data_IF_661463448657
#
_entry.id   IF_661463448657
#
_cell.length_a   1.000
_cell.length_b   1.000
_cell.length_c   1.000
_cell.angle_alpha   90.00
_cell.angle_beta   90.00
_cell.angle_gamma   90.00
#
_symmetry.space_group_name_H-M   'P 1'
#
loop_
_entity.id
_entity.type
_entity.pdbx_description
1 polymer ?
#
# COMPACT_ATOMS: atom_id res chain seq x y z
N UNK A 1 -12.12 8.25 -12.61
CA UNK A 1 -11.12 7.36 -13.46
C UNK A 1 -9.66 7.59 -13.98
N UNK A 2 -9.63 9.21 -14.30
CA UNK A 2 -8.56 9.51 -14.54
C UNK A 2 -7.06 9.72 -13.31
N UNK A 3 -8.04 9.78 -12.03
CA UNK A 3 -7.05 9.67 -10.72
C UNK A 3 -6.86 7.92 -10.32
N UNK A 4 -7.32 6.49 -11.00
CA UNK A 4 -7.05 5.64 -10.58
C UNK A 4 -5.62 5.07 -10.45
N UNK A 5 -4.88 5.46 -11.97
CA UNK A 5 -3.74 5.53 -12.84
C UNK A 5 -2.34 6.03 -11.89
N UNK A 6 -2.84 7.08 -11.34
CA UNK A 6 -1.92 7.77 -10.26
C UNK A 6 -1.63 7.24 -9.35
N UNK A 7 -2.80 6.96 -8.28
CA UNK A 7 -2.79 6.26 -7.16
C UNK A 7 -2.24 5.30 -6.79
N UNK A 8 -2.60 4.03 -7.84
CA UNK A 8 -1.92 2.84 -8.16
C UNK A 8 -0.79 3.23 -8.50
N UNK A 9 0.03 3.66 -9.17
CA UNK A 9 1.30 3.91 -9.40
C UNK A 9 2.31 4.19 -8.01
N UNK A 10 1.64 5.55 -7.78
CA UNK A 10 2.45 6.21 -6.42
C UNK A 10 2.24 5.09 -5.29
N UNK A 11 1.15 4.23 -5.35
CA UNK A 11 1.49 3.28 -4.51
C UNK A 11 2.37 2.38 -4.37
N UNK A 12 2.54 1.56 -5.59
CA UNK A 12 2.95 0.76 -5.82
C UNK A 12 4.74 0.96 -5.52
N UNK A 13 4.91 2.02 -6.09
CA UNK A 13 6.23 2.78 -5.69
C UNK A 13 6.51 3.21 -4.53
N UNK A 14 5.84 4.18 -3.68
CA UNK A 14 5.79 3.83 -2.00
C UNK A 14 6.03 2.39 -1.56
N UNK A 15 5.38 1.42 -1.60
CA UNK A 15 5.60 0.11 -1.34
C UNK A 15 6.89 -0.21 -1.37
N UNK A 16 7.32 -0.14 -2.88
CA UNK A 16 8.55 -0.58 -3.25
C UNK A 16 9.64 0.23 -2.63
N UNK A 17 9.76 1.57 -2.70
CA UNK A 17 10.55 2.26 -2.09
C UNK A 17 11.27 1.58 -0.50
N UNK A 18 9.55 0.71 0.59
CA UNK A 18 10.28 -0.23 1.44
C UNK A 18 10.82 -1.43 1.37
N UNK A 19 11.20 -1.74 0.43
CA UNK A 19 11.41 -3.30 0.34
C UNK A 19 10.13 -4.16 -0.42
N UNK A 20 8.78 -3.76 0.34
CA UNK A 20 7.86 -4.43 0.26
C UNK A 20 7.51 -4.92 -1.15
N UNK A 21 7.37 -5.88 -1.52
CA UNK A 21 6.55 -6.34 -2.94
C UNK A 21 5.56 -5.29 -3.66
N UNK A 22 5.28 -5.03 -4.66
CA UNK A 22 3.86 -4.06 -5.17
C UNK A 22 2.44 -4.90 -5.03
N UNK A 23 2.77 -6.60 -4.94
CA UNK A 23 1.91 -7.38 -4.39
C UNK A 23 0.83 -6.99 -3.13
N UNK A 24 1.49 -6.16 -2.29
CA UNK A 24 0.08 -5.47 -1.29
C UNK A 24 -0.52 -4.60 -1.34
N UNK A 25 -0.46 -4.17 -2.61
CA UNK A 25 -1.31 -3.38 -3.23
C UNK A 25 -2.74 -4.00 -3.30
N UNK A 26 -2.73 -4.96 -3.62
CA UNK A 26 -3.57 -6.07 -3.87
C UNK A 26 -4.41 -6.16 -2.52
N UNK A 27 -3.87 -5.64 -1.43
CA UNK A 27 -4.74 -5.80 0.06
C UNK A 27 -5.37 -4.47 -0.36
N UNK A 28 -5.55 -3.90 -0.78
CA UNK A 28 -6.34 -2.57 -0.56
C UNK A 28 -7.87 -2.85 -2.30
N UNK A 29 -7.22 -3.68 -2.88
CA UNK A 29 -8.63 -4.06 -3.68
C UNK A 29 -9.34 -5.26 -3.18
N UNK A 30 -8.60 -6.27 -2.12
CA UNK A 30 -8.77 -6.94 -1.15
C UNK A 30 -9.89 -6.50 -0.10
N UNK A 31 -9.52 -5.49 0.26
CA UNK A 31 -10.03 -4.35 1.28
C UNK A 31 -11.37 -3.98 0.42
N UNK A 32 -11.35 -3.61 -0.46
CA UNK A 32 -12.52 -3.16 -1.33
C UNK A 32 -13.41 -3.80 -1.63
N UNK A 33 -13.02 -5.26 -2.07
CA UNK A 33 -14.04 -6.11 -2.52
C UNK A 33 -14.23 -6.69 -1.09
N UNK A 34 -13.86 -6.78 -0.27
CA UNK A 34 -14.30 -7.38 1.34
C UNK A 34 -15.72 -6.41 1.63
N UNK A 35 -15.12 -4.66 1.55
CA UNK A 35 -16.38 -3.99 1.85
C UNK A 35 -17.86 -3.81 0.90
N UNK A 36 -17.23 -4.15 -0.43
CA UNK A 36 -18.18 -4.11 -1.51
C UNK A 36 -19.58 -5.53 -1.41
N UNK A 37 -18.77 -6.52 -0.90
CA UNK A 37 -19.56 -7.86 -0.93
C UNK A 37 -20.67 -7.54 -0.37
N UNK A 38 -21.65 -8.34 -0.19
CA UNK A 38 -22.71 -9.32 0.16
C UNK A 38 -22.60 -9.96 0.92
N UNK A 39 -22.59 -9.32 2.28
CA UNK A 39 -22.20 -10.31 3.41
C UNK A 39 -23.92 -10.69 4.28
N UNK A 40 -24.63 -10.55 3.55
CA UNK A 40 -25.82 -10.77 4.36
C UNK A 40 -26.34 -12.29 4.22
N UNK A 41 -25.52 -13.03 3.78
CA UNK A 41 -25.42 -14.73 3.87
C UNK A 41 -25.01 -14.91 5.35
N UNK A 42 -23.71 -14.43 5.80
CA UNK A 42 -23.33 -14.53 7.15
C UNK A 42 -24.16 -13.75 8.18
N UNK A 43 -24.76 -15.38 9.47
CA UNK A 43 -25.28 -14.61 10.26
C UNK A 43 -24.44 -14.44 11.38
N UNK A 44 -24.99 -13.04 12.35
CA UNK A 44 -24.24 -12.53 13.77
C UNK A 44 -23.29 -11.75 13.35
N UNK A 45 -22.35 -11.98 14.23
CA UNK A 45 -20.97 -11.10 14.69
C UNK A 45 -20.47 -11.40 13.47
N UNK A 46 -20.46 -12.57 12.52
CA UNK A 46 -19.64 -12.49 11.61
C UNK A 46 -19.95 -11.59 10.13
N UNK A 47 -20.99 -11.05 10.05
CA UNK A 47 -21.21 -9.77 9.02
C UNK A 47 -20.70 -8.55 9.25
N UNK A 48 -20.25 -8.48 10.37
CA UNK A 48 -19.73 -7.34 11.32
C UNK A 48 -18.32 -7.12 11.09
N UNK A 49 -18.06 -8.37 11.19
CA UNK A 49 -16.13 -8.71 11.08
C UNK A 49 -15.55 -8.54 10.07
N UNK A 50 -16.07 -9.69 9.37
CA UNK A 50 -15.88 -9.69 7.59
C UNK A 50 -16.39 -8.22 6.65
N UNK A 51 -17.56 -7.87 6.64
CA UNK A 51 -17.68 -7.04 6.00
C UNK A 51 -17.47 -4.96 6.57
N UNK A 52 -16.87 -4.92 7.76
CA UNK A 52 -16.77 -3.92 8.45
C UNK A 52 -15.30 -3.86 9.13
N UNK A 53 -14.89 -4.85 10.22
CA UNK A 53 -14.14 -4.94 10.59
C UNK A 53 -12.38 -5.29 9.83
N UNK A 54 -12.47 -6.19 9.30
CA UNK A 54 -11.24 -6.87 8.47
C UNK A 54 -10.97 -5.86 7.78
N UNK A 55 -11.63 -5.05 6.36
CA UNK A 55 -10.98 -4.20 6.04
C UNK A 55 -10.63 -2.46 6.24
N UNK A 56 -11.24 -2.12 7.19
CA UNK A 56 -11.24 -1.55 8.14
C UNK A 56 -9.49 -1.43 9.04
N UNK A 57 -9.43 -2.51 9.16
CA UNK A 57 -7.97 -2.93 10.10
C UNK A 57 -7.16 -3.16 8.76
N UNK A 58 -6.94 -3.07 7.45
CA UNK A 58 -6.47 -3.27 6.35
C UNK A 58 -5.65 -2.33 5.67
N UNK A 59 -7.25 -1.20 6.04
CA UNK A 59 -7.08 0.26 5.22
C UNK A 59 -6.07 0.79 6.25
N UNK A 60 -6.41 0.91 7.52
CA UNK A 60 -5.82 1.34 9.35
C UNK A 60 -3.70 1.07 8.47
N UNK A 61 -4.30 -0.95 8.68
CA UNK A 61 -2.60 -0.81 8.62
C UNK A 61 -1.62 -0.51 7.38
N UNK A 62 -2.52 -0.34 6.19
CA UNK A 62 -1.70 0.35 4.97
C UNK A 62 -1.33 1.78 5.23
N UNK A 63 -2.35 2.44 5.72
CA UNK A 63 -2.11 4.29 5.74
C UNK A 63 -1.19 4.37 6.41
N UNK A 64 -0.88 3.62 7.51
CA UNK A 64 0.16 3.38 8.32
C UNK A 64 1.37 3.44 7.80
N UNK A 65 1.22 1.93 7.39
CA UNK A 65 2.33 1.39 6.75
C UNK A 65 2.88 2.31 5.17
N UNK A 66 1.87 3.17 4.69
CA UNK A 66 2.25 4.10 3.69
C UNK A 66 2.62 5.58 4.33
N UNK A 67 2.14 6.04 5.04
CA UNK A 67 1.98 7.82 5.33
C UNK A 67 2.78 8.09 6.46
N UNK A 68 2.77 6.92 7.61
CA UNK A 68 3.25 7.06 9.05
C UNK A 68 4.61 6.76 9.24
N UNK A 69 5.64 5.75 8.06
CA UNK A 69 6.53 4.76 8.37
C UNK A 69 7.22 5.66 7.32
N UNK A 70 8.44 5.97 7.78
CA UNK A 70 9.19 6.27 7.06
C UNK A 70 9.65 5.30 5.92
N UNK A 71 10.29 5.76 4.90
CA UNK A 71 10.84 4.59 4.09
C UNK A 71 12.10 3.76 4.57
N UNK A 72 12.26 2.68 4.36
CA UNK A 72 13.61 1.87 4.43
C UNK A 72 14.70 2.56 4.10
N UNK A 73 15.73 3.21 4.87
CA UNK A 73 17.14 3.69 4.01
C UNK A 73 18.15 2.75 3.93
N UNK A 74 18.58 2.76 2.16
CA UNK A 74 19.72 1.75 2.02
C UNK A 74 19.37 0.88 0.94
N UNK A 75 19.91 0.14 0.34
CA UNK A 75 19.97 -0.98 -0.76
C UNK A 75 18.88 -1.75 -0.74
N UNK A 76 17.65 -1.44 -1.31
CA UNK A 76 16.31 -2.57 -1.30
C UNK A 76 16.72 -3.83 -2.27
N UNK A 77 16.07 -5.17 -2.29
CA UNK A 77 15.82 -5.98 -3.41
C UNK A 77 15.66 -5.57 -5.06
N UNK A 78 14.94 -4.17 -4.75
CA UNK A 78 14.34 -3.88 -6.20
C UNK A 78 14.82 -2.35 -6.49
N UNK A 79 16.19 -1.86 -5.76
CA UNK A 79 17.00 -0.96 -6.35
C UNK A 79 18.02 -0.85 -5.60
N UNK A 80 19.53 0.16 -6.56
CA UNK A 80 19.98 0.55 -5.99
C UNK A 80 19.97 1.70 -5.35
N UNK A 81 20.85 2.16 -4.25
CA UNK A 81 20.62 3.31 -3.39
C UNK A 81 20.67 4.57 -4.58
N UNK A 82 20.19 5.66 -4.22
CA UNK A 82 20.33 7.13 -5.15
C UNK A 82 21.54 7.31 -5.16
N UNK A 83 21.97 7.48 -6.24
CA UNK A 83 23.48 8.00 -6.32
C UNK A 83 23.51 9.29 -5.88
N UNK A 84 24.00 9.60 -5.37
CA UNK A 84 24.18 11.77 -4.51
C UNK A 84 24.62 12.25 -6.28
N UNK A 85 23.53 12.88 -6.18
CA UNK A 85 23.60 14.14 -7.84
C UNK A 85 25.22 15.08 -7.09
N UNK A 86 26.24 14.75 -8.43
CA UNK A 86 27.51 16.02 -8.19
C UNK A 86 27.21 17.00 -8.70
N UNK A 87 26.91 18.16 -7.77
CA UNK A 87 26.64 19.16 -8.27
C UNK A 87 27.98 20.22 -8.87
N UNK A 88 28.77 19.67 -8.94
CA UNK A 88 30.16 20.31 -9.41
C UNK A 88 30.64 19.40 -10.43
N UNK A 89 30.88 20.21 -11.72
CA UNK A 89 31.93 19.75 -12.57
C UNK A 89 33.01 20.01 -11.89
N UNK A 90 34.41 18.86 -11.30
CA UNK A 90 35.90 19.93 -10.63
C UNK A 90 36.28 20.18 -12.00
N UNK A 91 36.66 21.84 -11.95
CA UNK A 91 37.62 22.57 -12.92
C UNK A 91 38.67 22.27 -12.42
#
# INVERSE_FOLDING_TARGET
MCLLWPTAAVTIKRLHDRGKSGLWALLMILAWMLLAGNWSVLPGVWQWVVGRFVPTLIIVMMFIDLGAFVGTQGENKFGKDTQDVRWKAET
#
